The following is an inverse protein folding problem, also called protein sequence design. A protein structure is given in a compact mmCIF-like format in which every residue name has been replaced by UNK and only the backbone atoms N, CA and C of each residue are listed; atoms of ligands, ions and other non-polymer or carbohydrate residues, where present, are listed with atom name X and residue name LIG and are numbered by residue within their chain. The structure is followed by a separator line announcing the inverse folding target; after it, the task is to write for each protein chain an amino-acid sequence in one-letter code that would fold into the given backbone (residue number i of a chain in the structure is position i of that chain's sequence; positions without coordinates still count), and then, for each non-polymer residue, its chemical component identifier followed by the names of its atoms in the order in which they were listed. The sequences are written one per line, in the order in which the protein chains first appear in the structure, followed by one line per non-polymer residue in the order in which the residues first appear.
data_IF_864299335804
#
_entry.id   IF_864299335804
#
_cell.length_a   1.000
_cell.length_b   1.000
_cell.length_c   1.000
_cell.angle_alpha   90.00
_cell.angle_beta   90.00
_cell.angle_gamma   90.00
#
_symmetry.space_group_name_H-M   'P 1'
#
loop_
_entity.id
_entity.type
_entity.pdbx_description
1 polymer ?
#
# COMPACT_ATOMS: atom_id res chain seq x y z
N UNK A 1 -43.72 23.31 5.17
CA UNK A 1 -43.00 23.13 6.89
C UNK A 1 -43.49 21.55 6.30
N UNK A 2 -42.93 20.96 5.65
CA UNK A 2 -42.84 19.29 5.31
C UNK A 2 -41.52 18.57 5.90
N UNK A 3 -42.03 17.63 6.70
CA UNK A 3 -41.12 16.91 7.28
C UNK A 3 -40.75 15.87 6.34
N UNK A 4 -39.22 15.52 6.40
CA UNK A 4 -38.79 14.38 5.79
C UNK A 4 -38.83 13.19 6.37
N UNK A 5 -39.56 12.34 6.18
CA UNK A 5 -39.64 10.56 6.11
C UNK A 5 -38.59 10.24 6.11
N UNK A 6 -37.79 9.53 7.23
CA UNK A 6 -36.89 8.85 7.35
C UNK A 6 -36.92 7.71 7.25
N UNK A 7 -36.17 6.97 6.23
CA UNK A 7 -36.28 5.37 5.20
C UNK A 7 -35.99 4.68 6.50
N UNK A 8 -36.50 3.31 6.61
CA UNK A 8 -35.60 2.27 7.68
C UNK A 8 -34.83 2.19 7.35
N UNK A 9 -33.46 2.05 8.15
CA UNK A 9 -32.30 1.06 7.92
C UNK A 9 -32.42 -0.39 7.68
N UNK A 10 -31.85 -0.77 7.10
CA UNK A 10 -31.79 -2.35 6.60
C UNK A 10 -31.21 -3.48 7.52
N UNK A 11 -32.43 -3.98 7.93
CA UNK A 11 -32.11 -5.16 9.16
C UNK A 11 -31.12 -5.81 8.47
N UNK A 12 -30.26 -6.04 8.88
CA UNK A 12 -28.91 -6.88 8.58
C UNK A 12 -29.70 -7.89 9.40
N UNK A 13 -30.08 -9.29 8.29
CA UNK A 13 -29.94 -10.69 8.93
C UNK A 13 -29.14 -11.42 9.71
N UNK A 14 -29.76 -11.74 11.49
CA UNK A 14 -28.66 -12.16 12.21
C UNK A 14 -27.49 -13.18 11.16
N UNK A 15 -26.18 -13.18 10.69
CA UNK A 15 -25.32 -14.35 10.39
C UNK A 15 -26.03 -15.82 11.05
N UNK A 16 -25.81 -16.25 10.16
CA UNK A 16 -26.50 -18.27 10.66
C UNK A 16 -25.79 -18.16 12.09
N UNK A 17 -26.03 -18.20 12.76
CA UNK A 17 -25.61 -18.91 14.45
C UNK A 17 -24.68 -20.13 14.10
N UNK A 18 -23.21 -20.69 13.78
CA UNK A 18 -23.08 -21.75 13.70
C UNK A 18 -23.01 -22.99 15.09
N UNK A 19 -23.54 -23.58 14.94
CA UNK A 19 -23.22 -24.95 16.44
C UNK A 19 -22.14 -24.78 17.06
N UNK A 20 -21.94 -24.58 18.29
CA UNK A 20 -20.85 -24.71 19.14
C UNK A 20 -20.23 -26.04 18.51
N UNK A 21 -20.64 -26.99 18.28
CA UNK A 21 -20.06 -28.50 17.73
C UNK A 21 -19.27 -28.37 16.41
N UNK A 22 -19.85 -27.77 15.61
CA UNK A 22 -19.36 -27.18 14.52
C UNK A 22 -18.14 -26.32 14.42
N UNK A 23 -18.24 -25.27 15.33
CA UNK A 23 -16.86 -24.90 15.35
C UNK A 23 -15.76 -25.49 16.18
N UNK A 24 -16.18 -26.96 16.75
CA UNK A 24 -15.20 -27.33 17.61
C UNK A 24 -14.78 -28.70 15.94
N UNK A 25 -15.20 -28.90 15.34
CA UNK A 25 -15.17 -29.97 14.14
C UNK A 25 -13.96 -29.10 13.04
N UNK A 26 -14.18 -27.80 12.96
CA UNK A 26 -13.08 -27.02 12.05
C UNK A 26 -11.97 -27.08 12.99
N UNK A 27 -11.80 -26.92 14.49
CA UNK A 27 -10.18 -26.72 14.78
C UNK A 27 -9.40 -28.15 14.50
N UNK A 28 -10.32 -29.24 14.64
CA UNK A 28 -9.43 -30.40 14.82
C UNK A 28 -9.13 -31.15 13.61
N UNK A 29 -10.31 -30.19 12.11
CA UNK A 29 -10.10 -30.99 10.77
C UNK A 29 -8.58 -29.61 10.29
N UNK A 30 -8.61 -28.07 11.18
CA UNK A 30 -7.65 -27.44 10.94
C UNK A 30 -5.66 -28.04 11.31
N UNK A 31 -5.92 -28.87 12.13
CA UNK A 31 -5.10 -29.73 12.83
C UNK A 31 -4.52 -30.90 12.48
N UNK A 32 -5.55 -31.67 11.78
CA UNK A 32 -5.22 -32.56 11.03
C UNK A 32 -4.35 -32.60 9.96
N UNK A 33 -4.77 -31.72 9.10
CA UNK A 33 -4.56 -30.85 7.79
C UNK A 33 -2.64 -30.12 7.97
N UNK A 34 -2.51 -29.81 8.87
CA UNK A 34 -1.73 -29.31 9.57
C UNK A 34 -0.42 -30.77 9.64
N UNK A 35 -0.83 -31.38 10.50
CA UNK A 35 -0.23 -32.71 11.13
C UNK A 35 0.17 -33.59 10.12
N UNK A 36 -0.50 -33.73 9.21
CA UNK A 36 -0.12 -34.40 7.89
C UNK A 36 1.15 -33.96 7.08
N UNK A 37 1.67 -32.94 7.67
CA UNK A 37 2.76 -32.45 7.03
C UNK A 37 4.30 -33.35 7.75
N UNK A 38 3.71 -33.82 8.70
CA UNK A 38 4.95 -34.51 9.51
C UNK A 38 4.83 -36.27 9.61
N UNK A 39 5.68 -36.86 10.12
CA UNK A 39 6.15 -38.32 9.81
C UNK A 39 5.10 -38.97 10.90
N UNK A 40 4.70 -38.57 11.51
CA UNK A 40 4.15 -39.08 12.74
C UNK A 40 3.59 -37.81 14.03
N UNK A 41 2.35 -38.09 14.71
CA UNK A 41 1.72 -37.15 15.65
C UNK A 41 2.81 -37.06 16.86
N UNK A 42 3.44 -38.63 16.95
CA UNK A 42 4.08 -38.66 18.34
C UNK A 42 5.19 -37.04 18.17
N UNK A 43 6.18 -37.71 17.02
CA UNK A 43 6.91 -37.04 16.84
C UNK A 43 6.65 -35.00 16.83
N UNK A 44 5.58 -34.58 15.99
CA UNK A 44 4.80 -33.30 16.54
C UNK A 44 4.84 -32.97 17.48
N UNK A 45 4.15 -33.95 18.43
CA UNK A 45 3.56 -33.16 19.84
C UNK A 45 5.28 -33.04 20.42
N UNK A 46 6.41 -33.79 20.26
CA UNK A 46 7.82 -33.23 20.47
C UNK A 46 8.01 -31.92 20.85
N UNK A 47 8.14 -31.89 19.21
CA UNK A 47 8.63 -30.58 18.57
C UNK A 47 7.93 -29.63 19.19
N UNK A 48 6.74 -29.31 18.83
CA UNK A 48 5.54 -28.54 19.32
C UNK A 48 5.09 -28.60 21.02
N UNK A 49 5.83 -29.35 21.94
CA UNK A 49 5.92 -29.63 23.42
C UNK A 49 5.03 -29.08 24.31
N UNK A 50 3.88 -30.61 23.33
CA UNK A 50 2.37 -30.38 23.42
C UNK A 50 1.94 -31.97 24.21
N UNK A 51 1.19 -32.28 25.21
CA UNK A 51 1.07 -33.32 25.60
C UNK A 51 0.54 -34.21 24.31
N UNK A 52 1.04 -36.04 23.91
CA UNK A 52 -0.36 -36.41 23.01
C UNK A 52 -1.10 -36.66 23.43
N UNK A 53 -1.85 -37.29 24.39
CA UNK A 53 -2.91 -37.39 24.71
C UNK A 53 -4.02 -35.90 24.39
N UNK A 54 -3.31 -34.66 25.14
CA UNK A 54 -4.06 -33.55 25.17
C UNK A 54 -4.42 -32.78 23.24
N UNK A 55 -3.28 -33.32 22.62
CA UNK A 55 -2.92 -32.96 21.34
C UNK A 55 -4.19 -33.55 20.48
N UNK A 56 -4.53 -34.95 20.75
CA UNK A 56 -5.20 -35.81 20.08
C UNK A 56 -6.79 -35.77 20.54
N UNK A 57 -6.96 -34.66 21.54
CA UNK A 57 -8.56 -34.21 21.63
C UNK A 57 -8.88 -33.07 21.49
N UNK A 58 -7.35 -32.52 21.17
CA UNK A 58 -7.67 -31.19 19.69
C UNK A 58 -8.03 -31.95 18.37
N UNK A 59 -7.79 -32.69 17.91
CA UNK A 59 -7.81 -33.23 16.82
C UNK A 59 -8.90 -34.19 17.07
N UNK A 60 -9.28 -34.39 17.84
CA UNK A 60 -10.73 -34.95 17.72
C UNK A 60 -12.25 -34.23 18.06
N UNK A 61 -11.97 -32.66 18.32
CA UNK A 61 -12.76 -31.53 18.80
C UNK A 61 -13.71 -31.91 19.85
N UNK A 62 -13.10 -32.36 21.05
CA UNK A 62 -13.42 -32.94 22.54
C UNK A 62 -13.02 -31.98 23.52
N UNK A 63 -11.81 -31.09 22.95
CA UNK A 63 -11.36 -29.88 23.53
C UNK A 63 -10.56 -29.07 22.86
N UNK A 64 -10.16 -27.47 23.18
CA UNK A 64 -9.75 -26.53 22.64
C UNK A 64 -8.26 -26.14 23.78
N UNK A 65 -7.19 -25.81 23.08
CA UNK A 65 -6.03 -25.62 23.36
C UNK A 65 -6.51 -23.82 24.30
N UNK A 66 -5.68 -24.03 25.77
CA UNK A 66 -5.76 -22.97 26.16
C UNK A 66 -4.93 -21.79 25.59
N UNK A 67 -4.53 -20.27 26.11
CA UNK A 67 -4.07 -19.11 25.15
C UNK A 67 -2.45 -19.32 24.65
N UNK A 68 -2.09 -19.76 25.52
CA UNK A 68 -0.49 -20.19 25.61
C UNK A 68 -0.16 -21.54 24.84
N UNK A 69 -1.08 -21.95 24.65
CA UNK A 69 -0.99 -23.59 23.95
C UNK A 69 -1.19 -23.07 22.33
N UNK A 70 -1.96 -22.57 22.45
CA UNK A 70 -2.75 -22.06 20.67
C UNK A 70 -1.61 -21.11 20.52
N UNK A 71 -1.27 -19.90 21.07
CA UNK A 71 -0.12 -19.52 20.62
C UNK A 71 1.10 -19.91 20.21
N UNK A 72 1.43 -21.32 21.14
CA UNK A 72 2.85 -22.00 20.31
C UNK A 72 2.34 -23.09 18.97
N UNK A 73 1.15 -23.47 19.17
CA UNK A 73 0.50 -24.18 17.97
C UNK A 73 0.87 -23.28 16.76
N UNK A 74 0.18 -21.94 16.59
CA UNK A 74 0.03 -20.76 15.53
C UNK A 74 1.48 -20.47 15.55
N UNK A 75 2.26 -20.57 16.16
CA UNK A 75 3.98 -20.04 16.19
C UNK A 75 4.25 -20.99 15.41
N UNK A 76 4.48 -22.51 15.66
CA UNK A 76 4.75 -23.50 15.49
C UNK A 76 4.37 -23.70 13.70
N UNK A 77 3.58 -23.92 13.40
CA UNK A 77 2.38 -23.92 11.97
C UNK A 77 2.81 -22.68 11.41
N UNK A 78 3.63 -21.73 11.68
CA UNK A 78 3.26 -20.62 11.02
C UNK A 78 1.33 -19.93 10.80
N UNK A 79 0.78 -20.21 11.66
CA UNK A 79 -0.69 -19.65 11.27
C UNK A 79 -1.26 -18.81 12.30
N UNK A 80 -2.39 -18.33 12.27
CA UNK A 80 -3.49 -17.28 12.85
C UNK A 80 -4.08 -17.99 13.64
N UNK A 81 -4.57 -17.71 15.08
CA UNK A 81 -5.80 -17.90 16.18
C UNK A 81 -7.26 -18.18 15.32
N UNK A 82 -6.99 -17.63 14.02
CA UNK A 82 -8.70 -17.89 12.78
C UNK A 82 -8.91 -19.61 12.75
N UNK A 83 -7.16 -20.22 13.00
CA UNK A 83 -7.83 -22.11 13.02
C UNK A 83 -8.54 -22.59 13.76
N UNK A 84 -8.66 -21.88 14.74
CA UNK A 84 -10.35 -21.97 15.98
C UNK A 84 -11.54 -22.14 15.34
N UNK A 85 -12.03 -21.43 14.29
CA UNK A 85 -13.17 -20.75 13.53
C UNK A 85 -12.93 -21.02 11.95
N UNK A 86 -12.23 -21.27 11.69
CA UNK A 86 -12.19 -21.24 10.30
C UNK A 86 -11.15 -22.17 9.03
N UNK A 87 -11.42 -22.54 8.01
CA UNK A 87 -10.52 -23.85 7.81
C UNK A 87 -9.40 -23.30 7.11
N UNK A 88 -8.55 -23.72 7.73
CA UNK A 88 -6.37 -23.14 7.47
C UNK A 88 -6.63 -23.05 6.20
N UNK A 89 -6.65 -23.67 5.19
CA UNK A 89 -6.99 -23.86 3.87
C UNK A 89 -7.00 -22.12 3.27
N UNK A 90 -8.46 -21.64 4.18
CA UNK A 90 -8.72 -20.28 3.89
C UNK A 90 -8.37 -19.30 4.52
N UNK A 91 -7.78 -19.69 5.32
CA UNK A 91 -6.96 -18.70 6.52
C UNK A 91 -5.56 -17.98 5.62
N UNK A 92 -5.22 -18.77 5.14
CA UNK A 92 -3.94 -18.46 4.21
C UNK A 92 -4.60 -17.98 2.86
N UNK A 93 -5.74 -17.84 2.56
CA UNK A 93 -5.75 -17.72 0.81
C UNK A 93 -6.69 -16.06 1.13
N UNK A 94 -7.55 -15.85 2.28
CA UNK A 94 -7.72 -14.80 2.50
C UNK A 94 -7.10 -13.33 2.59
N UNK A 95 -5.60 -13.85 2.67
CA UNK A 95 -5.24 -12.51 2.89
C UNK A 95 -4.07 -12.08 1.86
N UNK A 96 -4.01 -12.66 0.27
CA UNK A 96 -3.31 -13.02 -0.30
C UNK A 96 -3.53 -11.69 -1.30
N UNK A 97 -2.79 -10.42 -0.71
CA UNK A 97 -3.55 -9.39 -1.63
C UNK A 97 -2.49 -9.27 -3.26
N UNK A 98 -3.20 -8.84 -4.14
CA UNK A 98 -3.06 -9.19 -5.25
C UNK A 98 -1.56 -9.04 -5.98
N UNK A 99 -0.62 -8.23 -5.25
CA UNK A 99 0.29 -8.54 -5.43
C UNK A 99 1.47 -10.13 -5.00
N UNK A 100 0.73 -10.34 -3.81
CA UNK A 100 0.96 -11.71 -2.60
C UNK A 100 0.60 -12.42 -3.18
N UNK A 101 -0.19 -12.46 -4.46
CA UNK A 101 -1.44 -13.75 -5.32
C UNK A 101 -0.27 -14.79 -5.50
N UNK A 102 -0.29 -16.55 -5.57
CA UNK A 102 0.40 -17.16 -5.62
C UNK A 102 1.00 -17.04 -7.11
N UNK A 103 -0.02 -16.99 -8.33
CA UNK A 103 0.57 -16.58 -9.52
C UNK A 103 1.13 -15.71 -9.79
N UNK A 104 1.36 -14.75 -8.76
CA UNK A 104 2.05 -13.31 -9.65
C UNK A 104 3.14 -13.13 -8.56
N UNK A 105 3.25 -13.80 -7.16
CA UNK A 105 4.29 -13.39 -6.39
C UNK A 105 5.56 -13.88 -6.14
N UNK A 106 6.08 -14.89 -7.67
CA UNK A 106 7.68 -15.14 -8.11
C UNK A 106 7.65 -13.69 -8.79
N UNK A 107 7.22 -13.53 -9.34
CA UNK A 107 7.31 -11.86 -10.37
C UNK A 107 7.12 -10.86 -10.04
N UNK A 108 6.27 -10.40 -9.12
CA UNK A 108 5.85 -8.84 -8.73
C UNK A 108 6.20 -8.96 -7.24
N UNK A 109 6.00 -9.89 -6.13
CA UNK A 109 6.14 -9.85 -4.54
C UNK A 109 7.79 -10.03 -3.94
N UNK A 110 8.56 -10.13 -4.37
CA UNK A 110 9.57 -10.83 -3.77
C UNK A 110 10.51 -9.94 -3.95
N UNK A 111 10.73 -9.12 -2.44
CA UNK A 111 11.41 -8.46 -2.63
C UNK A 111 11.07 -6.65 -2.87
N UNK A 112 10.33 -7.10 -3.60
CA UNK A 112 9.60 -5.20 -4.09
C UNK A 112 8.75 -4.75 -3.03
N UNK A 113 8.04 -5.40 -2.43
CA UNK A 113 6.96 -4.65 -0.97
C UNK A 113 7.72 -3.87 0.20
N UNK A 114 8.65 -4.54 -0.12
CA UNK A 114 9.61 -3.91 1.31
C UNK A 114 10.63 -3.08 1.28
N UNK A 115 10.41 -1.78 1.14
CA UNK A 115 11.19 -0.85 0.62
C UNK A 115 12.08 -0.39 2.16
N UNK A 116 13.17 -0.09 2.11
CA UNK A 116 14.15 -0.22 3.54
C UNK A 116 14.22 1.52 3.28
N UNK A 117 14.53 1.92 4.48
CA UNK A 117 14.50 3.49 4.67
C UNK A 117 15.71 4.08 4.29
N UNK A 118 16.63 3.13 3.82
CA UNK A 118 17.65 3.67 3.49
C UNK A 118 17.59 3.90 1.90
N UNK A 119 16.33 3.13 1.63
CA UNK A 119 16.22 3.33 0.04
C UNK A 119 15.28 4.37 -0.57
N UNK A 120 14.55 4.51 0.20
CA UNK A 120 13.14 5.61 0.79
C UNK A 120 13.06 6.03 2.07
N UNK A 121 13.11 7.23 2.87
CA UNK A 121 12.60 7.87 3.91
C UNK A 121 11.40 7.95 4.24
N UNK A 122 11.11 7.45 5.00
CA UNK A 122 9.29 8.50 5.36
C UNK A 122 9.46 9.60 5.53
N UNK A 123 8.50 10.55 5.09
CA UNK A 123 8.43 12.19 5.86
C UNK A 123 7.85 12.65 4.39
N UNK A 124 8.11 14.11 4.40
CA UNK A 124 7.88 15.05 3.38
C UNK A 124 8.56 14.81 2.62
N UNK A 125 8.09 14.97 1.67
CA UNK A 125 8.86 15.19 0.14
C UNK A 125 8.15 16.49 -0.59
N UNK A 126 9.17 17.22 -0.79
CA UNK A 126 9.10 18.48 -2.34
C UNK A 126 9.06 17.58 -3.58
N UNK A 127 8.03 17.96 -4.97
CA UNK A 127 8.32 16.86 -5.81
C UNK A 127 7.84 18.31 -6.87
N UNK A 128 8.69 18.01 -7.90
CA UNK A 128 8.16 18.93 -9.13
C UNK A 128 8.08 18.05 -10.38
N UNK A 129 7.04 18.56 -11.55
CA UNK A 129 7.02 17.72 -12.48
C UNK A 129 6.78 18.72 -13.57
N UNK A 130 6.79 18.69 -15.04
CA UNK A 130 5.73 19.27 -16.17
C UNK A 130 4.45 19.21 -16.05
N UNK A 131 3.95 20.04 -16.41
CA UNK A 131 2.30 19.77 -16.34
C UNK A 131 2.08 19.31 -17.83
N UNK A 132 0.90 17.91 -17.14
CA UNK A 132 0.71 16.86 -18.30
C UNK A 132 -0.64 18.05 -19.58
N UNK A 133 -0.97 19.05 -18.85
CA UNK A 133 -1.97 19.53 -19.88
C UNK A 133 -1.14 21.10 -20.31
N UNK A 134 -0.53 21.62 -19.65
CA UNK A 134 0.50 23.22 -20.05
C UNK A 134 1.77 23.07 -19.96
N UNK A 135 2.37 22.54 -20.88
CA UNK A 135 3.59 22.44 -21.31
C UNK A 135 4.66 23.68 -20.82
N UNK A 136 3.99 24.72 -20.61
CA UNK A 136 5.28 26.18 -20.40
C UNK A 136 5.40 26.22 -18.41
N UNK A 137 4.30 25.21 -17.96
CA UNK A 137 4.23 25.17 -16.48
C UNK A 137 4.55 23.85 -15.98
N UNK A 138 5.25 24.04 -14.43
CA UNK A 138 5.86 22.55 -13.86
C UNK A 138 4.64 23.04 -12.66
N UNK A 139 4.14 21.56 -12.03
CA UNK A 139 3.70 21.10 -11.17
C UNK A 139 4.53 21.48 -9.70
N UNK A 140 4.68 21.89 -8.70
CA UNK A 140 5.42 22.09 -7.38
C UNK A 140 4.38 21.51 -6.61
N UNK A 141 4.23 20.27 -5.28
CA UNK A 141 4.07 19.76 -4.24
C UNK A 141 4.41 19.04 -3.70
N UNK A 142 3.60 18.92 -2.41
CA UNK A 142 4.10 18.16 -1.68
C UNK A 142 3.65 16.57 -1.41
N UNK A 143 4.34 15.55 -1.39
CA UNK A 143 4.02 14.03 -1.11
C UNK A 143 4.78 13.73 0.08
N UNK A 144 3.69 13.51 1.15
CA UNK A 144 3.94 12.32 2.43
C UNK A 144 4.67 10.84 2.13
N UNK A 145 5.25 10.22 2.60
CA UNK A 145 5.85 8.78 2.65
C UNK A 145 5.55 8.20 3.52
N UNK A 146 4.93 7.39 3.86
CA UNK A 146 4.39 6.31 5.13
C UNK A 146 4.66 4.75 5.26
N UNK A 147 5.05 4.86 6.12
CA UNK A 147 4.85 2.98 6.35
C UNK A 147 3.49 2.51 7.21
N UNK A 148 2.92 1.09 6.46
CA UNK A 148 1.67 0.55 7.26
C UNK A 148 2.04 -0.10 7.21
N UNK A 149 1.46 -1.46 7.93
CA UNK A 149 1.18 -2.89 7.92
C UNK A 149 2.26 -3.73 7.15
N UNK A 150 4.19 -3.00 6.93
CA UNK A 150 4.70 -3.60 6.39
C UNK A 150 4.86 -3.15 5.01
N UNK A 151 4.51 -1.84 4.73
CA UNK A 151 3.78 -1.65 2.94
C UNK A 151 4.55 -0.37 2.88
N UNK A 152 5.08 0.56 2.19
CA UNK A 152 5.22 2.11 1.64
C UNK A 152 4.32 2.48 0.88
N UNK A 153 3.56 3.82 1.84
CA UNK A 153 2.76 4.37 0.84
C UNK A 153 2.96 6.07 0.68
N UNK A 154 2.42 6.20 -0.01
CA UNK A 154 2.26 7.92 -0.66
C UNK A 154 1.05 8.69 -0.16
N UNK A 155 0.96 9.62 0.25
CA UNK A 155 -0.32 10.11 0.37
C UNK A 155 -0.10 12.09 -0.57
N UNK A 156 -0.61 12.82 -1.20
CA UNK A 156 -0.47 14.22 -1.35
C UNK A 156 -1.92 14.68 -1.99
N UNK A 157 -1.73 16.31 -2.48
CA UNK A 157 -2.82 16.66 -2.85
C UNK A 157 -2.52 17.50 -4.34
N UNK A 158 -3.29 17.66 -4.78
CA UNK A 158 -3.77 17.82 -6.32
C UNK A 158 -3.45 19.41 -5.61
N UNK A 159 -3.03 20.13 -6.45
CA UNK A 159 -2.91 21.67 -6.49
C UNK A 159 -4.40 22.60 -6.58
N UNK A 160 -4.63 22.80 -5.32
CA UNK A 160 -6.76 24.13 -5.76
C UNK A 160 -6.33 24.17 -7.52
N UNK A 161 -5.73 25.31 -7.90
CA UNK A 161 -6.01 25.43 -9.30
C UNK A 161 -5.92 24.60 -10.02
N UNK A 162 -5.04 23.31 -10.40
CA UNK A 162 -5.28 22.43 -11.19
C UNK A 162 -6.55 21.71 -11.01
N UNK A 163 -7.47 21.59 -9.73
CA UNK A 163 -8.96 20.87 -9.46
C UNK A 163 -9.35 21.89 -10.44
N UNK A 164 -9.98 23.09 -10.41
CA UNK A 164 -10.27 24.13 -10.71
C UNK A 164 -10.57 24.59 -12.41
N UNK A 165 -9.24 24.32 -12.73
CA UNK A 165 -9.03 24.53 -14.44
C UNK A 165 -9.50 22.91 -15.10
N UNK A 166 -9.63 21.82 -13.86
CA UNK A 166 -10.63 20.65 -14.56
C UNK A 166 -11.99 20.93 -14.36
N UNK A 167 -12.52 21.65 -13.83
CA UNK A 167 -13.83 22.20 -13.44
C UNK A 167 -14.27 21.09 -12.19
N UNK A 168 -13.60 20.78 -11.25
CA UNK A 168 -13.28 20.14 -10.40
C UNK A 168 -13.77 20.98 -9.04
N UNK A 169 -14.14 20.52 -8.22
CA UNK A 169 -14.35 21.01 -6.88
C UNK A 169 -12.73 20.76 -5.79
N UNK A 170 -12.18 21.91 -4.97
CA UNK A 170 -10.85 21.95 -4.67
C UNK A 170 -10.94 21.88 -3.13
N UNK A 171 -11.56 20.51 -2.85
CA UNK A 171 -11.77 20.35 -1.13
C UNK A 171 -10.58 19.31 -1.25
N UNK A 172 -10.41 18.96 0.15
CA UNK A 172 -9.46 18.07 0.94
C UNK A 172 -10.03 16.84 -0.14
N UNK A 173 -10.72 15.76 0.16
CA UNK A 173 -11.37 14.75 -0.03
C UNK A 173 -11.36 14.61 -1.81
N UNK A 174 -11.86 15.54 -2.42
CA UNK A 174 -11.60 15.52 -3.78
C UNK A 174 -10.35 15.46 -4.17
N UNK A 175 -8.98 16.38 -3.93
CA UNK A 175 -7.77 16.68 -4.17
C UNK A 175 -7.03 15.50 -3.08
N UNK A 176 -7.17 14.98 -2.32
CA UNK A 176 -6.26 13.62 -1.89
C UNK A 176 -6.13 12.47 -2.98
N UNK A 177 -4.71 11.74 -3.55
CA UNK A 177 -4.62 11.52 -3.97
C UNK A 177 -3.46 10.33 -3.11
N UNK A 178 -3.16 8.71 -2.69
CA UNK A 178 -2.57 8.13 -2.62
C UNK A 178 -2.01 7.25 -3.73
N UNK A 179 -0.86 6.51 -3.11
CA UNK A 179 -0.63 5.60 -3.89
C UNK A 179 0.60 4.17 -3.33
N UNK A 180 0.19 3.02 -4.16
CA UNK A 180 1.44 2.22 -3.26
C UNK A 180 2.69 2.38 -4.16
N UNK A 181 3.57 2.23 -3.15
CA UNK A 181 5.54 2.29 -3.71
C UNK A 181 5.69 0.97 -3.97
N UNK A 182 6.41 0.42 -4.59
CA UNK A 182 7.32 -1.09 -4.92
C UNK A 182 8.59 -0.88 -5.11
N UNK A 183 9.43 -1.72 -4.61
CA UNK A 183 10.78 -1.43 -4.99
C UNK A 183 10.53 -2.34 -6.65
N UNK A 184 11.74 -1.57 -7.77
CA UNK A 184 11.80 -2.39 -8.97
C UNK A 184 12.63 -2.00 -9.77
N UNK A 185 13.93 -2.91 -10.29
CA UNK A 185 14.65 -2.81 -10.53
C UNK A 185 15.82 -2.32 -10.05
N UNK A 186 16.17 -1.01 -10.27
CA UNK A 186 17.20 -0.25 -9.65
C UNK A 186 16.29 1.30 -8.53
N UNK A 187 15.02 0.98 -8.61
CA UNK A 187 14.53 1.88 -8.05
C UNK A 187 12.53 1.69 -7.53
N UNK A 188 11.89 2.76 -7.61
CA UNK A 188 10.97 3.00 -6.68
C UNK A 188 9.87 2.89 -7.42
N UNK A 189 8.86 2.30 -7.84
CA UNK A 189 7.62 2.55 -8.70
C UNK A 189 6.68 2.96 -7.71
N UNK A 190 5.57 4.13 -8.26
CA UNK A 190 4.45 3.86 -7.48
C UNK A 190 3.35 4.25 -8.38
N UNK A 191 2.22 3.47 -8.06
CA UNK A 191 0.81 3.40 -8.23
C UNK A 191 -0.08 4.31 -7.74
N UNK A 192 -0.13 5.40 -8.07
CA UNK A 192 -1.10 6.65 -7.74
C UNK A 192 -2.24 7.06 -8.13
N UNK A 193 -3.37 6.92 -7.32
CA UNK A 193 -4.36 7.32 -7.95
C UNK A 193 -5.38 8.43 -6.70
N UNK A 194 -6.28 9.01 -7.43
CA UNK A 194 -7.35 10.07 -6.57
C UNK A 194 -8.40 9.11 -6.26
N UNK A 195 -8.90 9.43 -5.35
CA UNK A 195 -10.21 8.65 -4.89
C UNK A 195 -11.15 8.33 -6.27
N UNK A 196 -11.64 6.82 -5.98
CA UNK A 196 -12.54 6.77 -7.22
C UNK A 196 -12.00 5.46 -7.79
N UNK A 197 -10.50 5.83 -8.12
CA UNK A 197 -9.78 5.17 -9.06
C UNK A 197 -9.95 6.29 -10.25
N UNK A 198 -10.48 7.66 -10.20
CA UNK A 198 -10.92 8.81 -11.40
C UNK A 198 -9.24 8.98 -12.63
N UNK A 199 -7.89 9.31 -11.61
CA UNK A 199 -7.13 9.44 -11.90
C UNK A 199 -5.84 8.14 -12.11
N UNK A 200 -4.86 8.00 -12.56
CA UNK A 200 -4.01 7.11 -12.59
C UNK A 200 -2.76 7.41 -12.80
N UNK A 201 -1.44 7.52 -12.72
CA UNK A 201 -0.39 7.12 -12.93
C UNK A 201 0.46 5.91 -12.10
N UNK A 202 1.49 6.01 -13.25
CA UNK A 202 2.72 5.27 -13.00
C UNK A 202 4.14 6.51 -12.85
N UNK A 203 4.87 5.99 -11.42
CA UNK A 203 5.84 6.52 -11.57
C UNK A 203 6.78 6.12 -11.12
N UNK A 204 8.14 6.36 -11.20
CA UNK A 204 9.45 5.21 -11.66
C UNK A 204 10.08 6.74 -10.65
N UNK A 205 11.09 6.34 -10.17
CA UNK A 205 12.18 6.90 -9.07
C UNK A 205 13.23 6.87 -8.52
N UNK A 206 14.32 7.13 -9.39
CA UNK A 206 15.73 6.37 -8.87
C UNK A 206 16.27 7.63 -7.93
N UNK A 207 17.04 7.01 -7.28
CA UNK A 207 17.90 8.32 -6.33
C UNK A 207 19.16 8.57 -7.37
N UNK A 208 19.24 9.75 -6.57
CA UNK A 208 20.17 10.82 -7.73
C UNK A 208 21.31 10.64 -6.71
N UNK A 209 22.74 10.22 -7.37
CA UNK A 209 24.02 10.21 -6.85
C UNK A 209 24.24 12.05 -6.30
N UNK A 210 23.94 12.40 -5.41
CA UNK A 210 24.48 13.93 -4.90
C UNK A 210 24.75 14.25 -3.35
N UNK A 211 25.54 14.92 -2.64
CA UNK A 211 26.10 15.64 -1.69
C UNK A 211 25.71 14.59 -0.83
N UNK A 212 24.28 15.52 -0.57
CA UNK A 212 23.16 14.70 0.40
C UNK A 212 22.34 13.80 0.35
N UNK A 213 22.02 13.15 -0.88
CA UNK A 213 22.00 11.55 -0.96
C UNK A 213 20.30 11.98 -0.77
N UNK A 214 19.52 13.30 -0.91
CA UNK A 214 18.20 13.70 -0.20
C UNK A 214 17.16 13.48 -1.35
N UNK A 215 18.13 13.29 -3.08
CA UNK A 215 17.01 14.01 -4.37
C UNK A 215 16.98 12.48 -4.70
N UNK A 216 15.73 12.31 -5.53
CA UNK A 216 15.27 11.13 -6.40
C UNK A 216 15.05 11.68 -7.74
N UNK A 217 15.16 10.85 -9.01
CA UNK A 217 14.55 11.22 -10.31
C UNK A 217 13.94 10.28 -10.97
N UNK A 218 13.57 10.57 -11.69
CA UNK A 218 12.76 9.66 -12.75
C UNK A 218 11.35 10.18 -14.13
N UNK A 219 10.45 9.35 -13.70
CA UNK A 219 9.23 10.44 -14.78
C UNK A 219 7.79 9.44 -13.70
N UNK A 220 6.99 9.89 -14.77
CA UNK A 220 5.57 9.56 -13.97
C UNK A 220 4.62 9.47 -15.51
N UNK A 221 3.70 8.50 -15.61
CA UNK A 221 3.03 8.34 -17.14
C UNK A 221 1.62 8.51 -16.35
N UNK A 222 0.85 8.78 -17.38
CA UNK A 222 -0.32 8.76 -16.99
C UNK A 222 -1.23 7.44 -18.29
N UNK A 223 -2.19 6.81 -17.07
CA UNK A 223 -2.82 5.47 -17.78
C UNK A 223 -4.11 6.38 -18.43
N UNK A 224 -3.75 7.07 -19.79
CA UNK A 224 -4.90 7.75 -20.38
C UNK A 224 -4.55 7.37 -22.01
N UNK A 225 -5.54 7.04 -22.53
CA UNK A 225 -5.85 7.22 -23.99
C UNK A 225 -4.84 8.03 -24.60
N UNK A 226 -4.17 7.98 -25.27
CA UNK A 226 -3.10 8.79 -26.20
C UNK A 226 -4.05 9.96 -27.10
N UNK A 227 -3.36 11.38 -26.94
CA UNK A 227 -4.29 12.37 -27.16
C UNK A 227 -3.57 13.18 -27.93
N UNK A 228 -3.90 13.72 -28.95
CA UNK A 228 -2.89 14.77 -29.92
C UNK A 228 -2.31 16.19 -29.07
N UNK A 229 -2.88 16.39 -27.91
CA UNK A 229 -2.32 17.32 -27.01
C UNK A 229 -1.88 16.99 -25.79
N UNK A 230 -0.56 17.16 -25.16
CA UNK A 230 -0.33 17.35 -23.85
C UNK A 230 0.74 15.87 -24.09
N UNK A 231 1.13 15.58 -22.83
CA UNK A 231 2.03 14.58 -22.42
C UNK A 231 2.12 13.56 -22.17
N UNK A 232 1.79 12.05 -22.19
CA UNK A 232 1.07 10.78 -21.22
C UNK A 232 2.92 10.31 -20.09
N UNK A 233 3.90 11.33 -20.70
CA UNK A 233 5.08 11.06 -19.79
C UNK A 233 5.73 12.11 -19.42
N UNK A 234 6.26 12.60 -18.47
CA UNK A 234 6.95 13.70 -18.09
C UNK A 234 8.34 13.20 -16.87
N UNK A 235 8.98 13.70 -17.38
CA UNK A 235 9.58 13.67 -16.19
C UNK A 235 9.64 14.29 -14.63
N UNK A 236 10.48 13.48 -13.71
CA UNK A 236 9.89 14.00 -11.82
C UNK A 236 11.43 14.33 -11.29
N UNK A 237 11.05 15.08 -10.25
CA UNK A 237 12.21 14.72 -8.95
C UNK A 237 10.99 15.49 -7.80
N UNK A 238 12.01 14.31 -6.89
CA UNK A 238 11.84 14.03 -5.41
C UNK A 238 12.68 15.03 -4.79
N UNK A 239 12.56 15.84 -3.32
CA UNK A 239 13.49 15.87 -2.70
C UNK A 239 13.10 15.79 -1.17
N UNK A 240 13.80 14.69 -0.33
CA UNK A 240 13.14 14.84 1.05
C UNK A 240 13.96 15.80 1.72
N UNK A 241 12.80 16.04 2.51
CA UNK A 241 12.52 17.66 2.74
C UNK A 241 12.28 17.72 5.01
N UNK A 242 11.62 16.41 5.27
CA UNK A 242 10.95 16.02 6.71
C UNK A 242 11.86 16.79 7.77
N UNK A 243 13.16 17.02 7.31
CA UNK A 243 13.93 17.82 8.52
C UNK A 243 14.42 19.17 8.50
N UNK A 244 13.37 19.69 7.52
CA UNK A 244 13.45 21.06 7.17
C UNK A 244 12.11 21.89 7.25
N UNK A 245 11.31 21.72 7.95
CA UNK A 245 10.64 22.71 8.52
C UNK A 245 9.82 24.05 7.60
N UNK A 246 11.04 24.93 7.44
CA UNK A 246 10.85 25.77 6.48
C UNK A 246 10.68 25.36 5.05
N UNK A 247 11.35 24.42 4.62
CA UNK A 247 11.26 23.96 3.49
C UNK A 247 9.67 23.16 3.17
N UNK A 248 9.19 22.48 4.08
CA UNK A 248 8.01 22.16 4.04
C UNK A 248 6.73 23.03 3.90
N UNK A 249 7.11 24.63 4.94
CA UNK A 249 6.09 24.99 4.73
C UNK A 249 6.18 25.77 3.82
N UNK A 250 7.09 26.82 2.93
CA UNK A 250 7.49 27.28 1.67
C UNK A 250 6.34 26.25 0.64
N UNK A 251 7.09 25.58 0.47
CA UNK A 251 6.51 24.08 -0.44
C UNK A 251 5.03 24.04 -0.35
N UNK A 252 4.40 24.10 0.64
CA UNK A 252 3.07 23.64 0.83
C UNK A 252 2.08 24.91 0.44
N UNK A 253 3.14 26.31 0.83
CA UNK A 253 2.37 27.57 0.36
C UNK A 253 2.53 27.68 -1.44
N UNK A 254 3.55 27.54 -1.57
CA UNK A 254 3.57 27.48 -3.26
C UNK A 254 3.11 26.42 -4.02
N UNK A 255 2.88 25.17 -2.97
CA UNK A 255 2.19 24.53 -4.05
C UNK A 255 0.99 24.79 -4.80
N UNK A 256 1.20 24.46 -6.54
CA UNK A 256 0.79 25.04 -7.94
C UNK A 256 1.47 24.50 -9.32
N UNK A 257 0.64 24.96 -10.13
CA UNK A 257 1.42 25.18 -11.07
C UNK A 257 2.56 27.19 -11.37
N UNK A 258 3.71 26.10 -11.09
CA UNK A 258 4.69 27.57 -10.91
C UNK A 258 5.13 27.57 -12.28
N UNK A 259 5.92 28.34 -12.62
CA UNK A 259 7.15 28.71 -14.13
C UNK A 259 8.46 28.27 -13.48
N UNK A 260 9.25 27.63 -14.33
CA UNK A 260 10.37 26.70 -14.56
C UNK A 260 11.16 27.59 -13.62
N UNK A 261 11.26 29.03 -13.69
CA UNK A 261 11.92 29.73 -12.80
C UNK A 261 12.42 30.34 -11.48
N UNK A 262 10.79 30.05 -11.12
CA UNK A 262 10.73 29.86 -9.85
C UNK A 262 11.11 28.47 -8.62
N UNK A 263 11.16 27.45 -9.55
CA UNK A 263 11.73 25.98 -8.97
C UNK A 263 13.27 26.18 -8.71
N UNK A 264 13.66 25.53 -7.81
CA UNK A 264 15.00 25.33 -6.85
C UNK A 264 16.32 24.63 -8.17
N UNK A 265 17.24 25.44 -8.44
CA UNK A 265 18.24 24.90 -9.32
C UNK A 265 18.38 23.76 -9.38
N UNK A 266 18.34 22.73 -7.82
CA UNK A 266 18.90 20.86 -8.54
C UNK A 266 17.40 20.43 -9.15
N UNK A 267 16.06 21.23 -8.69
CA UNK A 267 15.17 20.58 -9.72
C UNK A 267 14.90 20.49 -11.01
N UNK A 268 14.93 22.33 -11.12
CA UNK A 268 15.31 22.48 -12.61
C UNK A 268 16.53 21.44 -13.49
N UNK A 269 17.51 21.10 -13.15
CA UNK A 269 18.63 20.70 -13.54
C UNK A 269 17.57 18.66 -13.91
N UNK A 270 17.71 18.32 -12.83
CA UNK A 270 16.55 17.02 -12.89
C UNK A 270 15.40 17.12 -13.59
N UNK A 271 14.87 17.91 -13.80
CA UNK A 271 13.51 17.76 -14.68
C UNK A 271 14.35 18.35 -16.59
N UNK A 272 15.06 18.40 -16.83
CA UNK A 272 15.55 18.59 -17.92
C UNK A 272 14.74 19.34 -19.04
N UNK A 273 14.02 20.17 -19.05
CA UNK A 273 13.07 21.00 -19.46
C UNK A 273 12.93 21.19 -20.85
N UNK A 274 14.04 21.42 -21.24
CA UNK A 274 14.57 21.97 -22.59
C UNK A 274 14.65 20.75 -23.54
N UNK A 275 15.04 19.66 -23.19
CA UNK A 275 15.15 18.25 -23.42
C UNK A 275 13.93 17.62 -23.59
N UNK A 276 13.68 16.73 -25.01
CA UNK A 276 12.47 16.02 -25.17
C UNK A 276 12.15 14.78 -23.96
N UNK A 277 11.63 14.28 -23.75
CA UNK A 277 11.14 12.78 -23.21
C UNK A 277 11.27 11.80 -24.15
N UNK A 278 11.96 10.78 -23.79
CA UNK A 278 12.93 9.65 -24.72
C UNK A 278 12.71 8.31 -23.63
#
# INVERSE_FOLDING_TARGET
MTTPTVAPSPTVAPSPTVAPSELRSIFGANLRQLANRYPSVAGLCRELGVNRTQFNRYLSGESFPRPDVLHRICTFFDVDARILLEPVDQINQRGAGLITHPEVAPFLSQGSTNIHEEQLPSGFFRFSRPSFTDVTRVVLGLVYVYRKDGFTFLRGYEPREVMRMQGLYPDPISREFRGILMFQEQGIVALVSRRGALTCSFNFLSRVSSYDNNFWEGYATRTVKESLSGCRAARMAYEHIQHNPKAIYETARKSGLVAPEELNEFHRRLLRLEEPFR
#
